data_IF_946485057095
#
_entry.id   IF_946485057095
#
_cell.length_a   1.000
_cell.length_b   1.000
_cell.length_c   1.000
_cell.angle_alpha   90.00
_cell.angle_beta   90.00
_cell.angle_gamma   90.00
#
_symmetry.space_group_name_H-M   'P 1'
#
loop_
_entity.id
_entity.type
_entity.pdbx_description
1 polymer ?
#
# COMPACT_ATOMS: atom_id res chain seq x y z
N UNK A 1 -16.14 14.25 11.15
CA UNK A 1 -15.71 13.21 11.82
C UNK A 1 -14.12 13.11 12.86
N UNK A 2 -13.08 13.72 12.08
CA UNK A 2 -11.72 14.34 13.15
C UNK A 2 -12.13 15.05 14.23
N UNK A 3 -12.43 16.45 13.41
CA UNK A 3 -12.53 17.30 14.56
C UNK A 3 -13.96 17.12 15.95
N UNK A 4 -14.76 16.25 15.40
CA UNK A 4 -16.10 15.65 16.22
C UNK A 4 -15.31 14.59 17.32
N UNK A 5 -14.42 13.95 16.84
CA UNK A 5 -13.34 13.21 17.87
C UNK A 5 -12.65 14.43 18.40
N UNK A 6 -12.65 15.50 18.53
CA UNK A 6 -11.67 16.15 19.53
C UNK A 6 -10.18 16.28 18.85
N UNK A 7 -9.99 15.95 17.67
CA UNK A 7 -8.47 16.04 17.17
C UNK A 7 -8.13 17.65 17.25
N UNK A 8 -6.80 17.83 17.69
CA UNK A 8 -6.65 19.12 18.03
C UNK A 8 -5.30 19.53 17.27
N UNK A 9 -4.66 18.54 16.49
CA UNK A 9 -3.38 19.08 16.01
C UNK A 9 -3.23 19.46 14.48
N UNK A 10 -2.67 20.57 14.95
CA UNK A 10 -2.51 22.13 13.56
C UNK A 10 -1.69 21.52 12.46
N UNK A 11 -0.29 20.40 12.78
CA UNK A 11 0.90 20.07 11.67
C UNK A 11 0.54 18.83 11.70
N UNK A 12 -0.35 18.17 11.23
CA UNK A 12 0.01 16.54 11.47
C UNK A 12 1.24 15.98 10.87
N UNK A 13 1.56 16.28 10.24
CA UNK A 13 2.80 16.04 9.42
C UNK A 13 4.06 16.02 10.45
N UNK A 14 4.47 17.15 11.34
CA UNK A 14 5.36 17.11 12.20
C UNK A 14 4.76 16.28 13.76
N UNK A 15 3.47 16.10 13.92
CA UNK A 15 3.42 15.72 15.22
C UNK A 15 3.00 13.96 14.51
N UNK A 16 3.29 13.47 13.59
CA UNK A 16 3.33 12.06 13.33
C UNK A 16 4.67 11.14 13.01
N UNK A 17 5.75 12.78 13.11
CA UNK A 17 7.24 12.30 13.53
C UNK A 17 7.69 12.78 14.65
N UNK A 18 6.91 13.37 15.37
CA UNK A 18 7.19 12.93 16.70
C UNK A 18 7.63 12.06 18.18
N UNK A 19 9.05 12.30 18.34
CA UNK A 19 9.57 10.56 18.57
C UNK A 19 8.86 10.63 20.40
N UNK A 20 8.67 9.42 20.41
CA UNK A 20 8.11 9.22 21.96
C UNK A 20 8.51 7.73 22.66
N UNK A 21 9.49 7.73 23.52
CA UNK A 21 10.14 6.86 24.58
C UNK A 21 9.01 6.20 24.94
N UNK A 22 8.88 4.73 24.99
CA UNK A 22 7.91 4.05 25.99
C UNK A 22 8.76 3.00 26.36
N UNK A 23 8.81 2.84 27.72
CA UNK A 23 9.96 1.38 28.24
C UNK A 23 11.06 1.75 27.71
N UNK A 24 11.80 0.68 26.80
CA UNK A 24 12.91 0.40 25.69
C UNK A 24 13.28 0.82 24.66
N UNK A 25 11.89 1.39 24.08
CA UNK A 25 11.28 1.50 22.47
C UNK A 25 11.14 3.26 22.14
N UNK A 26 11.87 3.66 21.37
CA UNK A 26 11.68 4.74 20.99
C UNK A 26 10.88 4.70 19.45
N UNK A 27 9.27 5.51 19.38
CA UNK A 27 8.76 4.99 17.91
C UNK A 27 8.41 6.71 18.21
N UNK A 28 7.99 6.66 16.47
CA UNK A 28 7.59 8.41 16.07
C UNK A 28 6.11 7.81 16.76
N UNK A 29 5.61 9.14 16.51
CA UNK A 29 3.79 8.89 16.79
C UNK A 29 3.14 8.13 15.80
N UNK A 30 3.53 8.37 14.51
CA UNK A 30 2.90 7.52 13.46
C UNK A 30 3.23 5.92 13.19
N UNK A 31 4.09 5.66 13.75
CA UNK A 31 3.99 3.98 14.16
C UNK A 31 4.03 3.84 15.69
N UNK A 32 3.48 4.41 16.50
CA UNK A 32 2.96 3.94 17.42
C UNK A 32 1.05 3.49 16.84
N UNK A 33 0.58 4.67 15.88
CA UNK A 33 -0.45 4.85 15.75
C UNK A 33 -0.24 3.33 14.31
N UNK A 34 0.49 3.01 13.84
CA UNK A 34 0.21 1.89 13.14
C UNK A 34 0.54 0.65 13.92
N UNK A 35 1.41 0.27 14.89
CA UNK A 35 1.14 -0.50 15.61
C UNK A 35 -0.01 -0.80 16.27
N UNK A 36 -0.78 0.06 16.54
CA UNK A 36 -1.96 0.09 17.22
C UNK A 36 -3.08 -0.39 16.17
N UNK A 37 -3.27 -0.36 15.23
CA UNK A 37 -3.81 -0.81 13.93
C UNK A 37 -3.42 -1.98 13.32
N UNK A 38 -2.23 -2.30 13.58
CA UNK A 38 -1.67 -3.72 13.40
C UNK A 38 -2.09 -4.63 14.92
N UNK A 39 -2.52 -4.04 16.13
CA UNK A 39 -3.23 -4.96 17.13
C UNK A 39 -4.29 -5.18 17.08
N UNK A 40 -5.22 -4.57 16.30
CA UNK A 40 -6.72 -4.36 15.63
C UNK A 40 -6.52 -6.01 14.91
N UNK A 41 -5.52 -6.18 14.31
CA UNK A 41 -5.77 -7.57 13.28
C UNK A 41 -5.15 -8.42 14.05
N UNK A 42 -5.89 -9.96 14.01
CA UNK A 42 -5.20 -10.87 15.09
C UNK A 42 -3.51 -11.35 13.63
N UNK A 43 -4.23 -12.13 12.68
CA UNK A 43 -3.03 -12.25 11.75
C UNK A 43 -1.65 -10.92 11.94
N UNK A 44 -1.80 -10.04 11.82
CA UNK A 44 -1.14 -8.61 12.40
C UNK A 44 -0.18 -8.75 13.73
N UNK A 45 -1.24 -8.87 14.80
CA UNK A 45 -0.74 -9.24 15.93
C UNK A 45 0.25 -10.32 16.61
N UNK A 46 -0.55 -11.58 15.77
CA UNK A 46 0.38 -13.01 16.05
C UNK A 46 1.83 -12.81 15.15
N UNK A 47 2.16 -11.75 14.08
CA UNK A 47 3.15 -11.18 13.37
C UNK A 47 4.28 -10.68 14.36
N UNK A 48 3.52 -10.22 14.76
CA UNK A 48 4.38 -8.64 15.60
C UNK A 48 4.67 -9.74 17.09
N UNK A 49 3.76 -10.02 17.96
CA UNK A 49 4.12 -10.99 19.27
C UNK A 49 5.08 -12.18 18.70
N UNK A 50 5.36 -12.71 18.20
CA UNK A 50 5.67 -14.39 17.18
C UNK A 50 6.98 -14.26 16.74
N UNK A 51 6.54 -13.18 15.45
CA UNK A 51 7.86 -12.55 14.58
C UNK A 51 8.66 -11.37 15.08
N UNK A 52 8.23 -10.69 15.70
CA UNK A 52 8.90 -9.55 16.04
C UNK A 52 8.69 -8.31 14.60
N UNK A 53 9.51 -7.45 15.03
CA UNK A 53 9.21 -6.10 14.62
C UNK A 53 10.74 -5.37 13.72
N UNK A 54 10.62 -4.75 12.73
CA UNK A 54 11.31 -3.67 12.43
C UNK A 54 11.31 -2.37 11.73
N UNK A 55 11.95 -1.04 12.00
CA UNK A 55 11.76 0.17 11.85
C UNK A 55 12.22 0.27 10.25
N UNK A 56 11.39 0.32 9.33
CA UNK A 56 12.34 0.54 7.93
C UNK A 56 12.84 2.08 7.62
N UNK A 57 12.92 2.72 8.29
CA UNK A 57 13.72 4.25 8.29
C UNK A 57 14.60 4.15 9.48
N UNK A 58 14.91 3.38 10.15
CA UNK A 58 15.89 3.10 11.43
C UNK A 58 17.23 2.96 10.54
N UNK A 59 18.75 2.77 11.80
CA UNK A 59 19.76 2.66 11.37
C UNK A 59 19.78 1.08 11.33
N UNK A 60 19.04 0.61 11.60
CA UNK A 60 19.28 -1.23 11.02
C UNK A 60 17.71 -1.54 11.16
N UNK A 61 17.14 -1.26 9.93
CA UNK A 61 15.80 -1.61 9.50
C UNK A 61 15.78 -3.03 9.36
N UNK A 62 16.75 -4.19 8.48
CA UNK A 62 16.70 -5.25 8.81
C UNK A 62 16.56 -6.00 10.11
N UNK A 63 16.91 -5.78 11.35
CA UNK A 63 17.15 -5.94 12.93
C UNK A 63 15.50 -6.04 13.19
N UNK A 64 15.30 -7.63 13.54
CA UNK A 64 13.74 -7.75 13.80
C UNK A 64 14.08 -7.80 15.73
N UNK A 65 13.29 -7.15 16.69
CA UNK A 65 13.20 -6.91 17.31
C UNK A 65 12.16 -7.44 17.63
N UNK A 66 12.26 -8.32 19.29
CA UNK A 66 10.98 -8.81 19.73
C UNK A 66 10.13 -7.80 20.73
N UNK A 67 9.14 -7.82 20.83
CA UNK A 67 8.15 -7.52 21.78
C UNK A 67 7.72 -8.37 22.50
N UNK A 68 7.00 -8.08 24.14
CA UNK A 68 6.01 -9.36 24.87
C UNK A 68 4.82 -8.62 24.67
N UNK A 69 2.98 -8.97 24.76
CA UNK A 69 2.28 -8.68 24.66
C UNK A 69 2.32 -7.76 25.70
N UNK A 70 2.78 -7.61 27.20
CA UNK A 70 2.86 -6.32 28.24
C UNK A 70 3.50 -5.45 27.49
N UNK A 71 4.22 -5.42 26.95
CA UNK A 71 5.38 -4.41 26.01
C UNK A 71 4.22 -3.71 24.84
N UNK A 72 3.66 -4.58 24.12
CA UNK A 72 2.76 -4.09 23.29
C UNK A 72 1.68 -3.43 23.95
N UNK A 73 0.86 -3.92 24.73
CA UNK A 73 -0.20 -3.28 25.52
C UNK A 73 0.08 -2.01 26.27
N UNK A 74 1.09 -1.51 26.64
CA UNK A 74 2.14 -0.69 27.64
C UNK A 74 1.96 0.48 26.43
N UNK A 75 2.02 -0.08 25.44
CA UNK A 75 2.65 1.31 24.30
C UNK A 75 1.16 1.86 23.93
N UNK A 76 0.30 0.73 23.58
CA UNK A 76 -1.09 0.80 23.00
C UNK A 76 -1.72 1.78 24.76
N UNK A 77 -1.87 1.87 26.20
CA UNK A 77 -2.65 2.63 26.62
C UNK A 77 -1.54 3.60 26.76
N UNK A 78 -0.46 3.89 26.63
CA UNK A 78 0.58 5.38 27.00
C UNK A 78 0.13 6.40 25.53
N UNK A 79 -0.93 6.03 24.62
CA UNK A 79 -1.79 6.36 23.25
C UNK A 79 -2.51 7.64 24.03
N UNK A 80 -2.14 8.75 23.36
CA UNK A 80 -2.85 10.24 23.52
C UNK A 80 -4.25 10.19 23.38
N UNK A 81 -4.67 10.87 23.72
CA UNK A 81 -6.28 10.67 23.10
C UNK A 81 -6.69 10.97 21.20
N UNK A 82 -5.78 12.19 20.87
CA UNK A 82 -5.42 12.53 19.85
C UNK A 82 -4.90 11.08 18.71
N UNK A 83 -4.01 10.11 19.06
CA UNK A 83 -3.77 9.58 18.63
C UNK A 83 -4.50 8.00 18.37
N UNK A 84 -5.23 7.76 19.40
CA UNK A 84 -6.43 6.90 19.24
C UNK A 84 -7.67 7.27 18.20
N UNK A 85 -7.48 9.47 18.27
CA UNK A 85 -8.71 9.64 17.60
C UNK A 85 -8.16 9.84 15.94
N UNK A 86 -6.88 9.62 15.69
CA UNK A 86 -6.93 9.76 14.36
C UNK A 86 -6.79 8.03 13.99
N UNK A 87 -6.39 6.98 14.70
CA UNK A 87 -5.94 5.57 14.17
C UNK A 87 -7.74 5.26 13.84
N UNK A 88 -9.16 5.70 14.75
CA UNK A 88 -9.90 4.96 14.71
C UNK A 88 -10.81 5.58 13.59
N UNK A 89 -12.08 5.54 13.48
CA UNK A 89 -13.25 5.63 12.47
C UNK A 89 -12.70 6.05 11.20
N UNK A 90 -11.75 7.51 11.15
CA UNK A 90 -11.68 7.76 9.88
C UNK A 90 -11.04 6.77 9.06
N UNK A 91 -10.12 6.04 9.69
CA UNK A 91 -9.05 4.51 9.10
C UNK A 91 -9.69 3.61 8.98
N UNK A 92 -10.97 3.40 9.63
CA UNK A 92 -11.70 2.18 9.26
C UNK A 92 -12.71 3.21 8.05
N UNK A 93 -12.95 3.83 8.07
CA UNK A 93 -13.84 4.17 6.78
C UNK A 93 -13.12 4.15 5.80
N UNK A 94 -12.07 4.32 5.88
CA UNK A 94 -11.03 4.61 4.30
C UNK A 94 -10.64 3.14 3.66
N UNK A 95 -10.17 2.09 4.94
CA UNK A 95 -9.70 0.75 4.54
C UNK A 95 -10.99 0.58 4.21
N UNK A 96 -12.23 0.53 4.45
CA UNK A 96 -13.69 -0.07 4.18
C UNK A 96 -14.41 0.74 2.82
N UNK A 97 -13.92 1.59 2.75
CA UNK A 97 -14.12 2.19 1.22
C UNK A 97 -13.71 2.16 -0.14
N UNK A 98 -11.89 1.25 0.58
CA UNK A 98 -10.68 1.10 -0.13
C UNK A 98 -11.34 -0.82 -0.68
N UNK A 99 -11.66 -1.30 0.57
CA UNK A 99 -12.59 -3.07 0.49
C UNK A 99 -13.13 -3.20 -0.89
N UNK A 100 -14.02 -2.13 -0.73
CA UNK A 100 -15.85 -2.04 -1.76
C UNK A 100 -15.24 -1.50 -2.98
N UNK A 101 -14.15 -0.85 -3.31
CA UNK A 101 -13.81 -0.23 -4.85
C UNK A 101 -12.82 -1.27 -5.25
N UNK A 102 -11.91 -2.43 -4.35
CA UNK A 102 -11.28 -3.19 -4.54
C UNK A 102 -11.68 -4.69 -5.32
N UNK A 103 -13.15 -4.66 -4.60
CA UNK A 103 -14.05 -5.76 -4.38
C UNK A 103 -15.07 -5.83 -5.84
N UNK A 104 -15.19 -4.74 -6.36
CA UNK A 104 -15.50 -4.28 -7.12
C UNK A 104 -15.22 -4.75 -8.46
N UNK A 105 -13.81 -4.39 -8.40
CA UNK A 105 -12.89 -4.53 -9.51
C UNK A 105 -12.38 -6.15 -9.61
N UNK A 106 -12.38 -6.76 -8.68
CA UNK A 106 -12.35 -8.14 -8.29
C UNK A 106 -13.10 -8.78 -8.86
N UNK A 107 -14.50 -8.78 -8.65
CA UNK A 107 -15.72 -9.64 -8.93
C UNK A 107 -15.83 -9.63 -10.66
N UNK A 108 -15.84 -8.29 -11.16
CA UNK A 108 -15.92 -8.22 -12.79
C UNK A 108 -15.05 -9.19 -13.02
N UNK A 109 -13.56 -8.94 -12.48
CA UNK A 109 -12.74 -10.07 -13.49
C UNK A 109 -12.93 -10.96 -12.82
N UNK A 110 -13.61 -11.87 -11.44
CA UNK A 110 -13.03 -12.94 -11.66
C UNK A 110 -14.21 -13.69 -10.97
N UNK A 111 -15.68 -13.29 -11.26
CA UNK A 111 -17.15 -13.66 -11.15
C UNK A 111 -17.06 -14.15 -9.93
N UNK A 112 -16.76 -14.00 -8.53
CA UNK A 112 -16.51 -13.91 -7.16
C UNK A 112 -16.13 -12.89 -6.03
N UNK A 113 -16.50 -12.63 -5.05
CA UNK A 113 -16.07 -11.48 -4.23
C UNK A 113 -14.87 -12.21 -3.43
N UNK A 114 -14.13 -10.82 -3.50
CA UNK A 114 -13.03 -10.76 -2.69
C UNK A 114 -13.24 -11.29 -1.37
N UNK A 115 -12.10 -12.04 -0.53
CA UNK A 115 -11.88 -12.55 0.36
C UNK A 115 -11.82 -11.17 1.73
N UNK A 116 -13.15 -11.06 2.47
CA UNK A 116 -12.94 -10.08 3.61
C UNK A 116 -12.24 -10.35 4.43
N UNK A 117 -11.33 -9.63 5.02
CA UNK A 117 -10.15 -9.43 6.32
C UNK A 117 -10.81 -8.41 7.25
N UNK A 118 -11.14 -9.01 8.31
CA UNK A 118 -12.08 -8.57 10.03
C UNK A 118 -10.37 -7.31 10.16
N UNK A 119 -11.09 -6.02 10.26
CA UNK A 119 -9.75 -5.25 11.18
C UNK A 119 -8.59 -5.15 9.83
N UNK A 120 -8.89 -5.31 8.74
CA UNK A 120 -8.02 -4.90 7.19
C UNK A 120 -6.88 -3.92 8.07
N UNK A 121 -5.48 -4.42 7.99
CA UNK A 121 -4.48 -3.32 7.70
C UNK A 121 -3.57 -3.86 7.04
N UNK A 122 -3.13 -3.26 6.20
CA UNK A 122 -1.37 -3.98 5.27
C UNK A 122 -0.63 -4.53 5.93
N UNK A 123 -0.01 -5.49 5.24
CA UNK A 123 1.29 -6.25 5.78
C UNK A 123 2.31 -5.64 5.21
N UNK A 124 3.39 -5.21 6.05
CA UNK A 124 4.69 -5.16 5.40
C UNK A 124 5.71 -6.09 5.93
N UNK A 125 6.16 -7.13 5.69
CA UNK A 125 7.05 -8.09 5.70
C UNK A 125 8.17 -8.42 5.64
N UNK A 126 9.49 -8.17 6.58
CA UNK A 126 10.89 -8.08 6.42
C UNK A 126 11.15 -9.16 5.88
N UNK A 127 12.33 -9.00 4.81
CA UNK A 127 13.13 -10.27 4.73
C UNK A 127 13.71 -10.60 5.27
N UNK A 128 13.31 -12.31 5.64
CA UNK A 128 14.30 -13.24 6.71
C UNK A 128 15.94 -13.47 6.10
N UNK A 129 16.51 -12.36 6.80
CA UNK A 129 17.42 -12.64 6.45
C UNK A 129 18.40 -14.20 6.96
N UNK A 130 17.86 -15.15 5.67
CA UNK A 130 18.83 -16.09 5.52
C UNK A 130 19.96 -15.97 4.55
N UNK A 131 21.08 -15.87 5.09
CA UNK A 131 22.36 -15.71 3.83
C UNK A 131 22.31 -16.33 2.09
N UNK A 132 21.58 -16.72 1.97
CA UNK A 132 20.89 -17.37 0.75
C UNK A 132 20.17 -17.11 -0.08
N UNK A 133 19.06 -16.42 0.69
CA UNK A 133 17.96 -15.71 -0.12
C UNK A 133 17.77 -14.18 -0.82
N UNK A 134 18.32 -13.92 -0.47
CA UNK A 134 18.94 -12.31 -0.84
C UNK A 134 19.01 -12.31 -2.58
N UNK A 135 20.10 -13.36 -2.94
CA UNK A 135 20.32 -13.89 -3.84
C UNK A 135 19.31 -14.35 -4.72
N UNK A 136 18.54 -15.28 -4.33
CA UNK A 136 17.10 -15.43 -4.50
C UNK A 136 15.85 -14.61 -4.77
N UNK A 137 15.89 -14.08 -4.35
CA UNK A 137 14.44 -12.89 -4.06
C UNK A 137 15.19 -12.10 -5.51
N UNK A 138 16.51 -11.10 -5.52
CA UNK A 138 16.87 -10.57 -6.39
C UNK A 138 16.65 -11.19 -7.88
N UNK A 139 16.98 -12.50 -7.69
CA UNK A 139 17.03 -13.33 -9.27
C UNK A 139 15.37 -13.52 -9.56
N UNK A 140 14.47 -13.65 -8.38
CA UNK A 140 13.63 -13.94 -8.74
C UNK A 140 12.31 -12.52 -9.33
N UNK A 141 12.74 -11.23 -8.52
CA UNK A 141 12.65 -10.16 -8.41
C UNK A 141 12.78 -9.69 -9.89
N UNK A 142 14.36 -9.99 -9.98
CA UNK A 142 14.94 -9.30 -12.00
C UNK A 142 14.37 -10.37 -12.28
N UNK A 143 13.67 -11.69 -12.61
CA UNK A 143 12.99 -12.72 -13.58
C UNK A 143 11.83 -12.57 -13.60
N UNK A 144 11.03 -12.04 -12.55
CA UNK A 144 9.67 -11.70 -12.92
C UNK A 144 9.26 -11.36 -13.83
N UNK A 145 9.96 -9.99 -14.00
CA UNK A 145 10.07 -9.09 -15.23
C UNK A 145 9.86 -9.55 -16.90
N UNK A 146 10.82 -10.92 -16.59
CA UNK A 146 11.18 -11.46 -17.95
C UNK A 146 10.35 -12.64 -18.45
N UNK A 147 9.56 -13.28 -17.52
CA UNK A 147 8.29 -14.40 -17.62
C UNK A 147 7.36 -13.98 -17.47
N UNK A 148 7.10 -13.40 -16.85
CA UNK A 148 5.62 -13.09 -16.07
C UNK A 148 4.82 -11.85 -17.15
N UNK A 149 3.67 -12.23 -17.67
CA UNK A 149 2.59 -10.72 -18.16
C UNK A 149 2.91 -9.85 -17.30
N UNK A 150 2.45 -9.01 -18.01
CA UNK A 150 2.17 -7.22 -16.83
C UNK A 150 1.08 -7.68 -16.22
N UNK A 151 1.57 -6.82 -14.93
CA UNK A 151 0.80 -7.08 -13.77
C UNK A 151 0.82 -6.07 -13.02
N UNK A 152 -0.35 -5.61 -12.35
CA UNK A 152 -0.07 -4.80 -10.68
C UNK A 152 0.33 -6.18 -9.62
N UNK A 153 1.13 -4.99 -8.62
CA UNK A 153 0.61 -5.40 -7.46
C UNK A 153 -0.57 -6.09 -6.58
N UNK A 154 -0.58 -7.24 -6.38
CA UNK A 154 -2.33 -7.73 -5.99
C UNK A 154 -2.05 -8.45 -4.55
N UNK A 155 -1.28 -8.08 -3.82
CA UNK A 155 -1.02 -8.51 -1.98
C UNK A 155 -2.25 -8.15 -1.67
N UNK A 156 -3.01 -6.96 -1.71
CA UNK A 156 -3.60 -6.48 -1.05
C UNK A 156 -5.51 -7.73 -1.17
N UNK A 157 -4.92 -8.54 -2.42
CA UNK A 157 -6.21 -9.45 -2.73
C UNK A 157 -6.28 -10.66 -1.94
N UNK A 158 -5.34 -10.77 -1.86
CA UNK A 158 -5.19 -12.19 -1.71
C UNK A 158 -5.49 -12.77 0.12
N UNK A 159 -6.31 -13.90 0.37
CA UNK A 159 -6.84 -14.21 1.74
C UNK A 159 -5.41 -14.06 2.38
N UNK A 160 -4.96 -13.74 3.50
CA UNK A 160 -3.93 -14.05 4.28
C UNK A 160 -3.53 -15.25 4.87
N UNK A 161 -2.37 -15.40 4.77
CA UNK A 161 -1.79 -16.77 4.66
C UNK A 161 -1.49 -16.56 6.04
N UNK A 162 -1.91 -17.46 7.61
CA UNK A 162 -1.21 -16.80 8.64
C UNK A 162 -0.08 -17.23 8.82
N UNK A 163 1.29 -16.73 8.49
CA UNK A 163 2.27 -17.03 8.50
C UNK A 163 2.76 -16.18 9.67
N UNK A 164 3.72 -16.31 10.72
CA UNK A 164 4.19 -15.72 11.82
C UNK A 164 5.74 -14.90 11.08
N UNK A 165 5.84 -14.23 10.64
CA UNK A 165 7.11 -13.71 9.93
C UNK A 165 7.09 -12.07 10.58
N UNK A 166 8.24 -11.52 10.88
CA UNK A 166 8.60 -9.97 11.27
C UNK A 166 8.32 -8.82 10.56
N UNK A 167 7.26 -7.86 11.08
CA UNK A 167 6.83 -6.80 10.22
C UNK A 167 7.94 -5.53 10.23
N UNK A 168 7.89 -5.27 9.35
CA UNK A 168 7.89 -3.61 9.29
C UNK A 168 6.75 -2.97 10.02
N UNK A 169 7.31 -2.26 11.14
CA UNK A 169 6.30 -0.84 11.58
C UNK A 169 6.79 0.28 11.07
N UNK A 170 5.96 1.02 10.03
CA UNK A 170 5.82 2.04 9.14
C UNK A 170 5.51 3.00 9.63
N UNK A 171 5.66 4.51 9.63
CA UNK A 171 4.42 5.54 9.78
C UNK A 171 3.51 5.06 9.13
N UNK A 172 1.64 5.54 10.01
CA UNK A 172 0.53 4.92 9.58
C UNK A 172 0.22 5.68 8.16
N UNK A 173 1.14 6.94 7.96
CA UNK A 173 0.99 7.49 6.97
C UNK A 173 1.55 7.03 5.44
N UNK A 174 2.57 6.11 5.87
CA UNK A 174 3.56 5.48 4.97
C UNK A 174 2.38 4.49 4.33
N UNK A 175 2.16 3.63 5.41
CA UNK A 175 0.83 2.45 5.10
C UNK A 175 -0.09 2.75 4.34
N UNK A 176 -0.79 3.71 4.92
CA UNK A 176 -2.10 4.62 4.15
C UNK A 176 -1.25 4.75 2.79
N UNK A 177 -0.45 5.93 2.25
CA UNK A 177 0.03 6.06 1.30
C UNK A 177 0.19 4.76 -0.01
N UNK A 178 1.33 3.92 0.57
CA UNK A 178 1.44 2.66 0.03
C UNK A 178 -0.24 1.74 -0.48
N UNK A 179 -1.20 1.70 0.70
CA UNK A 179 -2.43 1.12 0.22
C UNK A 179 -3.03 1.36 -0.69
N UNK A 180 -3.00 3.03 -0.70
CA UNK A 180 -4.05 3.64 -1.14
C UNK A 180 -3.37 3.88 -2.97
N UNK A 181 -1.94 3.92 -2.98
CA UNK A 181 -1.57 3.77 -4.39
C UNK A 181 -1.92 2.76 -5.10
N UNK A 182 -1.21 1.48 -4.23
CA UNK A 182 -1.77 0.15 -4.63
C UNK A 182 -3.43 -0.21 -5.42
N UNK A 183 -4.14 0.16 -4.11
CA UNK A 183 -5.72 0.50 -4.67
C UNK A 183 -6.02 0.58 -5.65
N UNK A 184 -5.60 1.91 -5.84
CA UNK A 184 -5.70 3.21 -7.07
C UNK A 184 -5.62 2.63 -8.27
N UNK A 185 -4.56 1.81 -8.44
CA UNK A 185 -3.69 1.58 -9.42
C UNK A 185 -4.72 -0.12 -9.81
N UNK A 186 -4.79 -0.90 -9.07
CA UNK A 186 -5.59 -1.97 -9.39
C UNK A 186 -7.19 -1.73 -9.77
N UNK A 187 -7.41 -0.82 -9.32
CA UNK A 187 -9.05 -0.19 -9.55
C UNK A 187 -9.46 0.41 -10.60
N UNK A 188 -7.81 1.45 -11.03
CA UNK A 188 -8.05 2.30 -12.47
C UNK A 188 -7.56 1.51 -13.51
N UNK A 189 -6.38 0.28 -13.24
CA UNK A 189 -5.97 -0.15 -14.07
C UNK A 189 -5.89 -1.67 -14.88
N UNK A 190 -6.19 -2.85 -13.37
CA UNK A 190 -6.68 -4.28 -14.33
C UNK A 190 -7.04 -4.61 -14.65
N UNK A 191 -8.63 -4.11 -15.34
CA UNK A 191 -9.09 -4.79 -16.49
C UNK A 191 -8.35 -4.11 -17.56
N UNK A 192 -8.32 -2.60 -18.16
CA UNK A 192 -7.26 -3.01 -19.08
C UNK A 192 -5.95 -2.81 -19.27
N UNK A 193 -5.36 -3.02 -18.49
CA UNK A 193 -3.86 -3.62 -18.54
C UNK A 193 -4.07 -5.08 -18.69
N UNK A 194 -4.73 -5.95 -18.25
CA UNK A 194 -4.75 -6.97 -18.67
C UNK A 194 -5.47 -7.45 -19.80
N UNK A 195 -6.37 -6.43 -20.69
CA UNK A 195 -7.04 -6.46 -22.27
C UNK A 195 -5.87 -6.40 -23.09
N UNK A 196 -4.94 -4.94 -22.35
CA UNK A 196 -3.80 -4.87 -23.42
C UNK A 196 -2.85 -5.89 -23.11
N UNK A 197 -2.66 -6.60 -22.40
CA UNK A 197 -1.73 -7.33 -22.23
C UNK A 197 -1.93 -8.72 -22.36
N UNK A 198 -3.58 -9.29 -22.37
CA UNK A 198 -3.71 -10.32 -23.78
C UNK A 198 -3.53 -9.92 -25.12
N UNK A 199 -3.72 -8.84 -25.62
CA UNK A 199 -3.84 -8.31 -27.20
C UNK A 199 -2.04 -8.52 -27.36
N UNK A 200 -1.87 -8.03 -26.51
CA UNK A 200 -0.09 -7.88 -26.99
C UNK A 200 0.71 -9.09 -27.01
N UNK A 201 0.22 -10.09 -26.18
CA UNK A 201 0.71 -11.24 -26.21
C UNK A 201 -0.54 -12.98 -27.10
N UNK A 202 -1.00 -12.00 -27.83
CA UNK A 202 -2.11 -13.25 -28.63
C UNK A 202 -1.18 -12.99 -29.69
N UNK A 203 -1.05 -14.76 -30.26
CA UNK A 203 0.20 -15.33 -31.09
C UNK A 203 -0.08 -14.45 -32.69
N UNK A 204 -1.41 -14.36 -33.14
CA UNK A 204 -1.27 -13.73 -34.47
C UNK A 204 -1.18 -12.02 -34.35
N UNK A 205 -1.68 -11.41 -33.12
CA UNK A 205 -1.26 -10.07 -32.88
C UNK A 205 0.04 -9.74 -32.88
N UNK A 206 0.66 -10.42 -32.20
CA UNK A 206 2.27 -10.43 -32.12
C UNK A 206 3.19 -10.55 -33.46
N UNK A 207 2.50 -11.33 -34.04
CA UNK A 207 3.04 -12.47 -35.55
C UNK A 207 2.93 -10.63 -36.16
N UNK A 208 1.22 -10.72 -36.62
CA UNK A 208 1.60 -9.17 -37.74
C UNK A 208 2.05 -8.04 -37.45
N UNK A 209 1.69 -7.62 -35.88
CA UNK A 209 2.91 -6.49 -35.16
C UNK A 209 4.63 -6.45 -35.62
N UNK A 210 5.03 -7.71 -35.44
CA UNK A 210 6.26 -7.84 -35.73
C UNK A 210 6.78 -8.07 -37.08
N UNK A 211 6.01 -8.32 -38.00
CA UNK A 211 6.50 -8.36 -39.38
C UNK A 211 5.69 -7.05 -40.67
N UNK A 212 4.70 -6.32 -39.45
CA UNK A 212 4.70 -4.65 -40.12
C UNK A 212 5.69 -4.00 -39.49
N UNK A 213 5.70 -4.02 -37.99
CA UNK A 213 6.44 -2.85 -37.54
C UNK A 213 7.69 -3.34 -36.74
N UNK A 214 8.31 -4.68 -37.29
CA UNK A 214 9.67 -5.13 -36.75
C UNK A 214 9.29 -5.69 -35.01
N UNK A 215 10.23 -6.28 -34.26
CA UNK A 215 10.28 -6.87 -33.73
C UNK A 215 10.63 -5.85 -32.46
N UNK A 216 11.18 -4.88 -32.68
CA UNK A 216 11.29 -3.19 -31.76
C UNK A 216 10.26 -2.74 -31.06
N UNK A 217 9.20 -3.19 -32.27
CA UNK A 217 7.84 -2.12 -31.77
C UNK A 217 7.16 -3.03 -30.82
N UNK A 218 7.35 -4.62 -30.87
CA UNK A 218 6.63 -5.26 -29.81
C UNK A 218 6.96 -5.03 -28.35
N UNK A 219 8.69 -5.28 -28.38
CA UNK A 219 9.36 -4.69 -27.45
C UNK A 219 8.96 -3.17 -26.64
N UNK A 220 8.94 -2.16 -27.36
CA UNK A 220 8.45 -0.96 -26.86
C UNK A 220 7.09 -0.75 -26.21
N UNK A 221 5.98 -1.53 -26.87
CA UNK A 221 4.51 -1.56 -26.18
C UNK A 221 4.89 -2.08 -25.52
N UNK A 222 5.48 -3.69 -25.00
CA UNK A 222 5.66 -3.87 -23.73
C UNK A 222 6.09 -3.97 -22.68
N UNK A 223 7.11 -2.72 -22.82
CA UNK A 223 7.55 -2.18 -21.78
C UNK A 223 7.31 -0.92 -21.77
N UNK A 224 6.22 -0.50 -22.54
CA UNK A 224 5.36 1.05 -21.76
C UNK A 224 4.17 0.87 -20.97
N UNK A 225 3.74 -0.71 -21.40
CA UNK A 225 2.61 -1.14 -20.18
C UNK A 225 3.44 -1.71 -19.25
N UNK A 226 4.26 -2.30 -18.92
CA UNK A 226 5.47 -2.77 -18.07
C UNK A 226 5.58 -1.29 -16.61
N UNK A 227 6.05 -0.37 -18.18
CA UNK A 227 6.17 1.14 -16.59
C UNK A 227 4.56 1.23 -16.49
N UNK A 228 3.72 1.65 -17.25
CA UNK A 228 1.99 1.61 -16.78
C UNK A 228 2.10 1.00 -15.38
N UNK A 229 2.30 -0.82 -15.18
CA UNK A 229 2.66 -1.50 -14.09
C UNK A 229 2.88 -0.98 -13.01
N UNK A 230 4.27 -0.47 -13.03
CA UNK A 230 5.27 -0.17 -12.41
C UNK A 230 6.02 -1.32 -12.26
N UNK A 231 6.12 -2.42 -13.00
CA UNK A 231 7.20 -3.31 -12.85
C UNK A 231 8.62 -3.05 -13.36
N UNK A 232 9.01 -1.96 -14.10
CA UNK A 232 10.61 -1.36 -13.89
C UNK A 232 10.58 -0.61 -12.59
N UNK A 233 11.67 -1.19 -12.12
CA UNK A 233 12.46 -0.07 -11.15
C UNK A 233 13.52 0.57 -11.60
N UNK A 234 12.84 1.56 -11.73
CA UNK A 234 13.37 2.80 -11.51
C UNK A 234 12.38 3.54 -9.92
N UNK A 235 13.41 3.03 -9.01
CA UNK A 235 12.88 4.43 -7.90
C UNK A 235 12.48 5.87 -8.48
N UNK A 236 13.14 6.63 -8.91
CA UNK A 236 12.51 7.28 -9.49
C UNK A 236 11.55 7.56 -10.53
N UNK A 237 11.05 6.65 -11.02
CA UNK A 237 10.05 6.95 -11.64
C UNK A 237 8.20 6.85 -10.27
N UNK A 238 8.67 6.11 -9.34
CA UNK A 238 7.72 5.90 -8.53
C UNK A 238 7.78 6.94 -7.77
N UNK A 239 8.98 7.61 -7.07
CA UNK A 239 9.21 9.00 -6.94
C UNK A 239 8.60 9.97 -7.15
N UNK A 240 8.69 10.22 -8.50
CA UNK A 240 8.11 11.13 -9.35
C UNK A 240 6.50 11.28 -9.55
N UNK A 241 5.82 9.72 -9.48
CA UNK A 241 4.06 9.74 -9.18
C UNK A 241 4.18 9.72 -8.34
N UNK A 242 4.52 9.50 -6.96
CA UNK A 242 4.61 9.73 -5.77
C UNK A 242 4.63 11.25 -5.57
N UNK A 243 5.57 12.13 -6.32
CA UNK A 243 5.50 13.70 -6.26
C UNK A 243 4.19 14.28 -6.73
N UNK A 244 3.66 13.91 -8.00
CA UNK A 244 2.08 13.71 -8.59
C UNK A 244 1.62 13.88 -7.86
N UNK A 245 1.44 12.71 -7.26
CA UNK A 245 0.27 12.39 -6.28
C UNK A 245 0.53 12.90 -4.84
N UNK A 246 1.09 12.85 -4.37
CA UNK A 246 1.66 14.12 -3.42
C UNK A 246 1.04 15.31 -3.60
N UNK A 247 1.25 15.56 -4.43
CA UNK A 247 1.10 17.29 -5.00
C UNK A 247 -0.58 16.94 -5.36
N UNK A 248 -1.16 16.38 -6.08
CA UNK A 248 -2.53 16.09 -5.86
C UNK A 248 -3.00 15.66 -4.86
N UNK A 249 -2.61 14.72 -4.17
CA UNK A 249 -3.56 14.75 -2.59
C UNK A 249 -3.57 16.19 -1.52
N UNK A 250 -2.44 16.89 -1.24
CA UNK A 250 -1.77 17.94 -0.67
C UNK A 250 -3.01 18.92 -1.20
N UNK A 251 -2.70 18.90 -2.43
CA UNK A 251 -4.18 19.66 -2.99
C UNK A 251 -5.42 19.21 -2.77
N UNK A 252 -6.25 17.82 -2.96
CA UNK A 252 -7.32 17.33 -2.79
C UNK A 252 -7.68 17.57 -0.94
N UNK A 253 -6.53 17.21 -0.26
CA UNK A 253 -6.74 16.94 1.38
C UNK A 253 -6.93 18.65 1.19
N UNK A 254 -6.35 19.84 1.20
CA UNK A 254 -6.88 21.10 0.92
C UNK A 254 -7.96 21.63 0.52
N UNK A 255 -8.45 21.19 -0.69
CA UNK A 255 -9.46 21.54 -1.67
C UNK A 255 -10.66 20.49 -1.28
N UNK A 256 -10.59 19.70 0.01
CA UNK A 256 -11.92 19.20 -0.18
C UNK A 256 -13.11 20.11 0.69
N UNK A 257 -13.68 21.35 0.18
CA UNK A 257 -15.21 21.44 0.01
C UNK A 257 -16.11 20.64 -1.07
N UNK A 258 -16.21 19.57 -0.39
CA UNK A 258 -16.88 18.14 -1.37
C UNK A 258 -18.15 19.42 -1.91
N UNK A 259 -18.71 20.16 -1.86
CA UNK A 259 -19.92 21.17 -2.39
C UNK A 259 -19.39 22.61 -3.97
N UNK A 260 -18.19 21.97 -4.02
CA UNK A 260 -17.23 22.78 -5.49
C UNK A 260 -17.17 21.97 -6.43
N UNK A 261 -16.85 20.48 -6.17
CA UNK A 261 -16.69 19.36 -7.18
C UNK A 261 -17.93 19.13 -7.60
N UNK A 262 -18.64 19.26 -7.17
CA UNK A 262 -20.34 18.90 -7.28
C UNK A 262 -20.69 19.35 -8.42
N UNK A 263 -20.15 20.97 -8.60
CA UNK A 263 -20.98 21.85 -9.51
C UNK A 263 -19.99 22.02 -11.24
N UNK A 264 -19.19 21.29 -11.14
CA UNK A 264 -18.05 21.31 -12.52
C UNK A 264 -18.85 20.51 -13.63
N UNK A 265 -19.67 19.61 -13.91
CA UNK A 265 -20.33 19.15 -15.12
C UNK A 265 -21.26 20.11 -15.00
N UNK A 266 -22.08 21.07 -14.12
CA UNK A 266 -23.57 21.60 -14.24
C UNK A 266 -23.49 23.31 -14.65
N UNK A 267 -22.11 23.47 -15.20
CA UNK A 267 -21.89 25.11 -15.48
C UNK A 267 -20.71 25.15 -17.36
N UNK A 268 -21.10 24.02 -18.14
CA UNK A 268 -21.53 24.05 -19.25
C UNK A 268 -22.56 23.74 -20.05
N UNK A 269 -23.40 24.50 -19.64
CA UNK A 269 -24.70 24.44 -20.73
C UNK A 269 -24.96 26.30 -20.09
N UNK A 270 -24.61 26.55 -20.67
CA UNK A 270 -25.41 28.41 -21.73
C UNK A 270 -24.41 29.09 -22.19
#
# INVERSE_FOLDING_TARGET
>A
DLEEAGFKVKDVSKWLNEKVEIGRFEFTRGERIALYRHSLNEDNKASILGGGFGLRHSDTPNRSIKITENQLNEIIESMTPDERAFAGKSIDNLFEAQGKALDKVFYEKNGYPMPAEENYYPKDTMPLARGVDFEKESFLEVNKGKWTRISLQKGMLEKRRRVIIPLYVNSIAYDINKSVINAAAYVGLEIPLNNASKLLYHPDFRTELSERYGEITWQEIEKGLRDIGGEWQSYTTVEKMFLKLKSKFATAALGLNPFVMLKQPLSYAL
#
